data_IF_540350345337
#
_entry.id   IF_540350345337
#
_cell.length_a   1.000
_cell.length_b   1.000
_cell.length_c   1.000
_cell.angle_alpha   90.00
_cell.angle_beta   90.00
_cell.angle_gamma   90.00
#
_symmetry.space_group_name_H-M   'P 1'
#
loop_
_entity.id
_entity.type
_entity.pdbx_description
1 polymer ?
#
# COMPACT_ATOMS: atom_id res chain seq x y z
N UNK A 1 -9.45 -22.96 -14.69
CA UNK A 1 -10.34 -22.72 -13.59
C UNK A 1 -11.48 -22.24 -14.33
N UNK A 2 -12.66 -22.21 -14.02
CA UNK A 2 -13.60 -20.97 -14.57
C UNK A 2 -13.28 -19.93 -14.04
N UNK A 3 -13.09 -18.59 -14.58
CA UNK A 3 -12.91 -17.33 -13.76
C UNK A 3 -13.87 -16.94 -12.87
N UNK A 4 -15.51 -17.68 -13.10
CA UNK A 4 -16.52 -17.55 -12.83
C UNK A 4 -16.22 -17.46 -10.99
N UNK A 5 -15.45 -18.31 -10.41
CA UNK A 5 -15.36 -18.49 -8.97
C UNK A 5 -14.78 -17.23 -8.65
N UNK A 6 -14.17 -16.09 -9.08
CA UNK A 6 -13.56 -15.05 -8.68
C UNK A 6 -14.55 -13.70 -8.68
N UNK A 7 -15.71 -13.99 -9.70
CA UNK A 7 -16.40 -12.74 -9.90
C UNK A 7 -16.42 -12.01 -8.77
N UNK A 8 -17.04 -12.27 -7.47
CA UNK A 8 -17.24 -11.30 -6.09
C UNK A 8 -15.89 -10.81 -5.96
N UNK A 9 -14.96 -10.99 -6.06
CA UNK A 9 -13.49 -10.21 -5.89
C UNK A 9 -12.74 -9.88 -6.56
N UNK A 10 -12.20 -10.28 -8.13
CA UNK A 10 -11.56 -10.08 -9.14
C UNK A 10 -12.20 -8.51 -9.84
N UNK A 11 -11.04 -8.07 -10.53
CA UNK A 11 -10.91 -6.81 -10.94
C UNK A 11 -12.33 -7.05 -11.95
N UNK A 12 -12.38 -6.32 -12.78
CA UNK A 12 -13.15 -6.35 -14.35
C UNK A 12 -12.66 -6.88 -15.39
N UNK A 13 -12.95 -7.41 -16.32
CA UNK A 13 -12.39 -8.31 -17.56
C UNK A 13 -12.72 -7.00 -18.69
N UNK A 14 -12.32 -7.28 -19.81
CA UNK A 14 -11.99 -6.56 -20.96
C UNK A 14 -13.76 -6.01 -21.13
N UNK A 15 -14.37 -6.94 -21.21
CA UNK A 15 -15.97 -7.23 -21.81
C UNK A 15 -16.96 -6.54 -20.78
N UNK A 16 -16.69 -6.36 -19.79
CA UNK A 16 -17.10 -5.65 -18.51
C UNK A 16 -16.75 -3.94 -18.57
N UNK A 17 -15.35 -3.36 -19.31
CA UNK A 17 -14.64 -2.28 -19.15
C UNK A 17 -15.79 -1.20 -19.04
N UNK A 18 -16.43 -1.35 -20.93
CA UNK A 18 -17.55 -0.10 -20.93
C UNK A 18 -18.34 -0.06 -20.24
N UNK A 19 -19.43 -1.36 -19.73
CA UNK A 19 -20.40 -1.23 -19.11
C UNK A 19 -20.01 -0.20 -17.29
N UNK A 20 -19.37 -1.20 -16.77
CA UNK A 20 -18.60 -0.51 -15.70
C UNK A 20 -18.23 0.98 -15.60
N UNK A 21 -17.63 1.61 -16.81
CA UNK A 21 -17.38 2.69 -17.16
C UNK A 21 -19.07 3.76 -17.49
N UNK A 22 -19.84 2.90 -17.98
CA UNK A 22 -20.87 4.04 -18.07
C UNK A 22 -21.94 3.68 -17.19
N UNK A 23 -21.87 2.69 -16.19
CA UNK A 23 -22.23 2.94 -14.81
C UNK A 23 -21.76 3.83 -13.82
N UNK A 24 -20.63 3.69 -14.22
CA UNK A 24 -19.90 5.42 -13.32
C UNK A 24 -20.03 6.15 -13.16
N UNK A 25 -20.03 6.72 -15.02
CA UNK A 25 -20.49 8.32 -15.10
C UNK A 25 -22.37 8.39 -14.42
N UNK A 26 -23.23 7.35 -14.86
CA UNK A 26 -24.34 8.01 -14.31
C UNK A 26 -24.88 7.92 -12.59
N UNK A 27 -23.78 7.20 -12.02
CA UNK A 27 -23.68 7.10 -10.61
C UNK A 27 -24.04 8.59 -10.14
N UNK A 28 -24.78 9.22 -9.06
CA UNK A 28 -25.43 10.16 -8.58
C UNK A 28 -23.83 11.34 -8.00
N UNK A 29 -23.35 9.90 -6.97
CA UNK A 29 -22.32 10.33 -6.11
C UNK A 29 -21.01 10.96 -6.87
N UNK A 30 -20.88 9.83 -7.56
CA UNK A 30 -19.76 10.19 -8.53
C UNK A 30 -19.84 11.61 -9.38
N UNK A 31 -20.98 11.68 -9.67
CA UNK A 31 -21.12 13.18 -10.59
C UNK A 31 -21.17 14.56 -9.80
N UNK A 32 -21.64 14.17 -8.17
CA UNK A 32 -21.32 15.16 -7.29
C UNK A 32 -19.81 15.92 -7.01
N UNK A 33 -19.28 14.47 -7.18
CA UNK A 33 -17.60 14.61 -6.84
C UNK A 33 -16.34 15.07 -7.70
N UNK A 34 -17.19 15.12 -9.10
CA UNK A 34 -16.86 15.56 -9.81
C UNK A 34 -17.01 17.09 -9.99
N UNK A 35 -18.37 17.21 -9.89
CA UNK A 35 -18.92 18.96 -9.54
C UNK A 35 -18.32 19.17 -8.53
N UNK A 36 -17.23 18.38 -7.70
CA UNK A 36 -16.77 19.66 -6.64
C UNK A 36 -15.46 20.37 -7.77
N UNK A 37 -14.87 18.56 -8.39
CA UNK A 37 -13.18 19.51 -8.65
C UNK A 37 -13.09 20.86 -9.91
N UNK A 38 -15.04 20.60 -10.72
CA UNK A 38 -14.51 21.19 -11.98
C UNK A 38 -15.73 22.22 -11.97
N UNK A 39 -16.46 22.89 -10.83
CA UNK A 39 -18.19 23.59 -10.68
C UNK A 39 -18.22 23.83 -12.09
N UNK A 40 -17.70 25.00 -12.48
CA UNK A 40 -17.82 25.50 -14.08
C UNK A 40 -18.18 24.95 -15.44
N UNK A 41 -17.74 23.61 -14.68
CA UNK A 41 -18.38 22.82 -16.42
C UNK A 41 -19.46 21.92 -16.04
N UNK A 42 -20.34 22.26 -17.36
CA UNK A 42 -21.90 21.40 -17.18
C UNK A 42 -21.65 20.69 -17.34
N UNK A 43 -23.03 19.49 -16.43
CA UNK A 43 -22.40 18.06 -16.88
C UNK A 43 -22.00 16.74 -18.03
N UNK A 44 -22.81 17.34 -19.14
CA UNK A 44 -22.91 17.08 -20.47
C UNK A 44 -21.51 17.36 -20.72
N UNK A 45 -20.21 18.38 -20.57
CA UNK A 45 -19.33 18.70 -20.76
C UNK A 45 -18.11 17.59 -20.50
N UNK A 46 -18.74 17.85 -19.04
CA UNK A 46 -17.92 16.87 -17.99
C UNK A 46 -17.50 15.36 -18.33
N UNK A 47 -18.70 14.30 -18.89
CA UNK A 47 -19.35 13.82 -18.98
C UNK A 47 -18.47 13.31 -20.61
N UNK A 48 -18.63 14.47 -21.34
CA UNK A 48 -17.97 13.95 -22.77
C UNK A 48 -16.55 14.27 -22.86
N UNK A 49 -16.04 14.58 -21.84
CA UNK A 49 -14.73 14.82 -21.62
C UNK A 49 -14.24 13.80 -21.49
N UNK A 50 -14.84 12.70 -19.98
CA UNK A 50 -14.69 11.58 -19.63
C UNK A 50 -14.57 10.56 -20.63
N UNK A 51 -15.76 10.76 -21.25
CA UNK A 51 -15.86 9.62 -22.59
C UNK A 51 -14.78 9.85 -23.67
N UNK A 52 -14.37 11.12 -23.67
CA UNK A 52 -13.01 11.10 -24.71
C UNK A 52 -11.63 10.70 -24.25
N UNK A 53 -11.34 11.07 -22.55
CA UNK A 53 -10.31 10.08 -22.20
C UNK A 53 -11.05 8.72 -22.05
N UNK A 54 -11.40 8.16 -22.23
CA UNK A 54 -11.79 6.99 -22.36
C UNK A 54 -12.09 5.76 -23.50
N UNK A 55 -11.61 7.14 -24.33
CA UNK A 55 -11.64 6.04 -25.70
C UNK A 55 -10.23 5.27 -25.92
N UNK A 56 -10.12 4.06 -26.35
CA UNK A 56 -9.32 3.32 -26.71
C UNK A 56 -8.78 2.76 -25.18
N UNK A 57 -9.74 2.74 -23.82
CA UNK A 57 -9.40 2.01 -22.85
C UNK A 57 -10.39 0.59 -23.34
N UNK A 58 -9.50 -0.49 -23.37
CA UNK A 58 -10.52 -1.84 -23.26
C UNK A 58 -10.03 -2.46 -22.14
N UNK A 59 -9.26 -2.47 -21.39
CA UNK A 59 -8.79 -3.23 -20.46
C UNK A 59 -8.68 -2.75 -19.05
N UNK A 60 -8.71 -3.50 -18.12
CA UNK A 60 -8.43 -2.13 -16.75
C UNK A 60 -6.35 -2.13 -16.71
N UNK A 61 -5.28 -2.70 -17.27
CA UNK A 61 -4.19 -2.17 -17.61
C UNK A 61 -4.56 -0.93 -18.25
N UNK A 62 -5.03 -1.04 -19.70
CA UNK A 62 -5.59 0.07 -20.01
C UNK A 62 -6.04 1.63 -19.40
N UNK A 63 -6.55 1.35 -18.67
CA UNK A 63 -7.03 2.47 -17.67
C UNK A 63 -5.71 2.61 -16.47
N UNK A 64 -5.34 1.75 -16.04
CA UNK A 64 -4.19 2.18 -15.46
C UNK A 64 -3.13 3.02 -16.14
N UNK A 65 -2.78 2.84 -17.20
CA UNK A 65 -1.47 3.25 -18.51
C UNK A 65 -1.98 4.79 -18.29
N UNK A 66 -3.42 4.83 -19.45
CA UNK A 66 -3.81 6.21 -19.91
C UNK A 66 -4.58 6.78 -19.53
N UNK A 67 -5.21 6.26 -18.16
CA UNK A 67 -6.32 7.01 -17.38
C UNK A 67 -5.83 7.52 -15.91
N UNK A 68 -5.07 6.57 -15.03
CA UNK A 68 -4.77 6.63 -13.59
C UNK A 68 -3.13 7.45 -13.56
N UNK A 69 -2.27 6.66 -14.44
CA UNK A 69 -0.96 7.00 -14.09
C UNK A 69 -0.81 8.98 -14.80
N UNK A 70 -1.20 9.28 -15.70
CA UNK A 70 -1.09 11.00 -15.92
C UNK A 70 -1.35 11.51 -14.28
N UNK A 71 -2.62 11.00 -13.57
CA UNK A 71 -3.32 11.55 -12.52
C UNK A 71 -2.31 11.34 -11.16
N UNK A 72 -1.64 10.01 -11.43
CA UNK A 72 -0.44 9.76 -10.30
C UNK A 72 0.38 10.63 -10.90
N UNK A 73 1.00 10.63 -11.80
CA UNK A 73 2.03 11.31 -11.85
C UNK A 73 1.88 12.75 -11.64
N UNK A 74 0.54 13.49 -11.49
CA UNK A 74 0.58 14.63 -11.44
C UNK A 74 0.80 14.90 -10.00
N UNK A 75 0.13 13.57 -9.31
CA UNK A 75 0.32 13.68 -7.55
C UNK A 75 2.01 13.68 -7.54
N UNK A 76 2.71 12.78 -7.93
CA UNK A 76 4.44 12.87 -7.62
C UNK A 76 5.07 14.07 -7.91
N UNK A 77 4.82 14.90 -9.16
CA UNK A 77 5.24 15.97 -9.55
C UNK A 77 4.86 17.14 -8.18
N UNK A 78 3.34 17.16 -8.03
CA UNK A 78 3.20 18.03 -7.22
C UNK A 78 3.25 17.96 -5.06
N UNK A 79 3.27 16.22 -4.85
CA UNK A 79 3.33 16.46 -3.71
C UNK A 79 4.53 15.98 -3.04
N UNK A 80 5.33 15.36 -3.87
CA UNK A 80 6.50 14.90 -3.36
C UNK A 80 8.04 15.48 -4.04
N UNK A 81 8.86 15.53 -3.76
CA UNK A 81 10.53 16.05 -4.39
C UNK A 81 11.18 14.84 -5.23
N UNK A 82 9.89 13.88 -5.49
CA UNK A 82 10.96 12.90 -6.55
C UNK A 82 10.31 11.41 -6.06
N UNK A 83 10.26 10.38 -6.33
CA UNK A 83 9.56 9.02 -6.08
C UNK A 83 10.86 8.31 -7.44
N UNK A 84 11.40 7.20 -6.32
CA UNK A 84 12.64 6.50 -6.96
C UNK A 84 12.46 5.02 -6.31
N UNK A 85 12.68 4.23 -7.41
CA UNK A 85 12.39 3.12 -7.43
C UNK A 85 13.70 2.35 -7.83
N UNK A 86 14.16 1.27 -6.84
CA UNK A 86 15.40 0.48 -6.75
C UNK A 86 15.31 -0.83 -6.49
N UNK A 87 15.65 -1.40 -7.93
CA UNK A 87 14.89 -3.01 -8.16
C UNK A 87 15.73 -4.05 -8.64
N UNK A 88 17.01 -3.02 -7.79
CA UNK A 88 18.79 -4.29 -8.32
C UNK A 88 18.82 -5.14 -8.23
N UNK A 89 18.18 -5.84 -6.88
CA UNK A 89 17.95 -7.38 -6.72
C UNK A 89 17.29 -7.78 -7.12
N UNK A 90 16.21 -7.50 -7.72
CA UNK A 90 14.94 -7.95 -8.23
C UNK A 90 15.32 -7.71 -9.97
N UNK A 91 16.09 -7.12 -10.66
CA UNK A 91 16.51 -7.24 -11.55
C UNK A 91 17.83 -8.22 -11.83
N UNK A 92 18.75 -8.19 -10.98
CA UNK A 92 19.55 -9.10 -10.66
C UNK A 92 19.39 -10.92 -10.63
N UNK A 93 17.78 -11.01 -10.08
CA UNK A 93 17.06 -11.96 -10.20
C UNK A 93 16.23 -12.52 -11.56
N UNK A 94 15.75 -11.33 -12.41
CA UNK A 94 15.06 -10.80 -13.44
C UNK A 94 15.19 -10.20 -14.48
N UNK A 95 16.73 -10.34 -14.81
CA UNK A 95 17.10 -8.63 -15.39
C UNK A 95 16.29 -8.62 -17.36
N UNK A 96 15.36 -9.75 -17.71
CA UNK A 96 14.56 -9.67 -18.65
C UNK A 96 12.96 -8.78 -18.70
N UNK A 97 12.78 -9.00 -16.68
CA UNK A 97 11.47 -8.72 -16.01
C UNK A 97 10.48 -9.43 -16.56
N UNK A 98 10.55 -10.46 -17.25
CA UNK A 98 9.64 -11.54 -17.48
C UNK A 98 8.81 -11.98 -16.89
N UNK A 99 8.99 -12.14 -15.18
CA UNK A 99 8.51 -12.81 -14.37
C UNK A 99 7.09 -12.10 -13.85
N UNK A 100 6.61 -12.93 -12.80
CA UNK A 100 5.24 -11.86 -12.33
C UNK A 100 5.48 -12.51 -10.87
N UNK A 101 5.06 -11.45 -10.36
CA UNK A 101 5.68 -11.06 -8.49
C UNK A 101 4.25 -11.16 -7.50
N UNK A 102 4.37 -11.40 -6.42
CA UNK A 102 3.44 -10.89 -5.33
C UNK A 102 4.55 -10.39 -4.65
N UNK A 103 4.17 -8.40 -4.96
CA UNK A 103 4.67 -7.71 -3.88
C UNK A 103 4.62 -7.64 -2.46
N UNK A 104 4.65 -7.66 -1.95
CA UNK A 104 4.48 -7.45 -0.29
C UNK A 104 5.14 -6.30 0.40
N UNK A 105 4.36 -5.44 1.18
CA UNK A 105 4.79 -4.31 1.53
C UNK A 105 4.75 -3.62 2.92
N UNK A 106 5.76 -2.84 4.02
CA UNK A 106 4.74 -2.10 4.58
C UNK A 106 4.21 -1.19 3.90
N UNK A 107 3.36 -0.85 4.88
CA UNK A 107 2.09 0.05 4.01
C UNK A 107 1.93 1.76 4.88
N UNK A 108 2.34 2.77 3.69
CA UNK A 108 2.32 4.35 3.92
C UNK A 108 1.20 4.78 4.04
N UNK A 109 0.57 4.73 2.99
CA UNK A 109 -0.82 5.14 2.44
C UNK A 109 -1.67 4.53 1.74
N UNK A 110 -3.01 4.79 2.09
CA UNK A 110 -4.00 3.44 1.59
C UNK A 110 -4.19 3.72 0.30
N UNK A 111 -4.35 4.46 -0.41
CA UNK A 111 -3.85 4.77 -2.03
C UNK A 111 -3.36 4.56 -2.59
N UNK A 112 -2.10 5.57 -2.59
CA UNK A 112 -0.85 5.53 -3.09
C UNK A 112 0.54 4.61 -3.34
N UNK A 113 0.00 4.04 -2.25
CA UNK A 113 1.30 2.81 -2.29
C UNK A 113 1.25 1.95 -3.50
N UNK A 114 0.18 1.60 -3.98
CA UNK A 114 -0.20 0.74 -5.23
C UNK A 114 0.18 1.47 -6.04
N UNK A 115 -0.52 3.33 -5.95
CA UNK A 115 -0.17 3.40 -7.23
C UNK A 115 0.91 4.50 -7.45
N UNK A 116 1.64 4.47 -7.00
CA UNK A 116 3.12 4.55 -7.32
C UNK A 116 3.97 3.48 -7.18
N UNK A 117 3.73 1.94 -6.67
CA UNK A 117 4.16 1.24 -7.79
C UNK A 117 3.42 1.12 -8.66
N UNK A 118 2.35 0.65 -9.59
CA UNK A 118 1.82 1.00 -10.64
C UNK A 118 2.84 2.01 -11.65
N UNK A 119 2.82 3.15 -11.65
CA UNK A 119 3.56 4.02 -12.31
C UNK A 119 5.11 3.77 -12.13
N UNK A 120 6.17 3.56 -11.35
CA UNK A 120 6.82 3.01 -10.97
C UNK A 120 7.87 1.74 -11.61
N UNK A 121 6.48 0.78 -11.74
CA UNK A 121 6.88 -0.47 -12.80
C UNK A 121 6.98 -0.17 -14.16
N UNK A 122 5.84 0.79 -14.90
CA UNK A 122 5.86 0.81 -16.02
C UNK A 122 6.98 1.79 -16.31
N UNK A 123 7.31 3.02 -15.49
CA UNK A 123 8.56 3.47 -15.78
C UNK A 123 9.95 3.22 -15.90
N UNK A 124 10.14 2.19 -15.42
CA UNK A 124 11.71 0.84 -15.24
C UNK A 124 11.01 -0.18 -16.35
N UNK A 125 10.29 -0.80 -17.02
CA UNK A 125 10.22 -1.61 -18.18
C UNK A 125 9.62 -2.89 -17.81
N UNK A 126 8.71 -3.01 -16.91
CA UNK A 126 7.95 -3.86 -16.29
C UNK A 126 6.76 -3.68 -17.10
N UNK A 127 7.04 -5.31 -18.19
CA UNK A 127 5.37 -5.27 -18.64
C UNK A 127 3.89 -5.08 -18.18
N UNK A 128 3.95 -5.04 -16.82
CA UNK A 128 2.16 -4.78 -16.62
C UNK A 128 2.50 -4.35 -15.09
N UNK A 129 1.54 -3.77 -14.51
CA UNK A 129 1.16 -2.94 -13.40
C UNK A 129 0.77 -4.38 -12.07
N UNK A 130 0.20 -3.82 -11.53
CA UNK A 130 0.33 -4.72 -10.30
C UNK A 130 -1.75 -4.71 -10.08
N UNK A 131 -1.85 -6.02 -9.20
CA UNK A 131 -3.95 -6.53 -9.07
C UNK A 131 -3.55 -5.48 -7.71
N UNK A 132 -4.67 -4.71 -7.13
CA UNK A 132 -4.38 -4.04 -5.83
C UNK A 132 -5.42 -5.06 -4.84
N UNK A 133 -5.20 -5.77 -4.06
CA UNK A 133 -5.86 -5.84 -2.79
C UNK A 133 -6.13 -4.88 -2.14
N UNK A 134 -7.71 -4.59 -1.73
CA UNK A 134 -8.02 -3.43 -1.58
C UNK A 134 -9.12 -3.95 -0.33
N UNK A 135 -9.30 -3.77 0.85
CA UNK A 135 -10.54 -3.97 1.89
C UNK A 135 -11.81 -3.75 1.63
N UNK A 136 -12.63 -4.39 1.55
CA UNK A 136 -14.10 -3.90 1.30
C UNK A 136 -14.70 -3.10 2.57
N UNK A 137 -14.28 -2.77 3.63
CA UNK A 137 -14.27 -1.32 4.62
C UNK A 137 -14.50 0.06 3.42
N UNK A 138 -13.39 0.00 2.78
CA UNK A 138 -13.21 0.98 1.74
C UNK A 138 -13.55 1.25 0.83
N UNK A 139 -14.72 0.21 0.55
CA UNK A 139 -15.99 0.57 -0.82
C UNK A 139 -16.79 0.51 -0.57
N UNK A 140 -16.89 1.89 0.49
CA UNK A 140 -17.88 2.22 1.12
C UNK A 140 -19.16 2.80 0.26
N UNK A 141 -19.09 3.48 -0.69
CA UNK A 141 -19.60 3.50 -2.19
C UNK A 141 -19.53 2.92 -3.73
N UNK A 142 -20.60 2.23 -4.06
CA UNK A 142 -20.64 1.59 -5.50
C UNK A 142 -19.65 2.02 -6.28
N UNK A 143 -20.06 3.82 -6.71
CA UNK A 143 -18.86 4.47 -7.42
C UNK A 143 -17.76 4.19 -7.05
N UNK A 144 -16.75 3.78 -5.69
CA UNK A 144 -15.88 3.78 -5.20
C UNK A 144 -15.15 2.40 -5.60
N UNK A 145 -16.31 1.62 -5.88
CA UNK A 145 -16.00 -0.27 -5.86
C UNK A 145 -15.92 -0.38 -7.52
N UNK A 146 -16.69 0.29 -8.11
CA UNK A 146 -16.52 0.20 -9.69
C UNK A 146 -15.04 0.56 -9.79
N UNK A 147 -14.82 2.10 -9.42
CA UNK A 147 -13.69 2.74 -9.78
C UNK A 147 -12.30 1.81 -9.77
N UNK A 148 -12.05 1.29 -8.73
CA UNK A 148 -11.07 0.22 -8.12
C UNK A 148 -10.98 -0.67 -9.03
N UNK A 149 -12.34 -1.74 -9.04
CA UNK A 149 -12.43 -2.76 -10.09
C UNK A 149 -11.59 -2.56 -11.40
N UNK A 150 -11.73 -1.62 -12.02
CA UNK A 150 -11.35 -0.73 -13.34
C UNK A 150 -10.30 -0.57 -12.85
N UNK A 151 -9.67 -0.37 -12.13
CA UNK A 151 -7.96 0.11 -11.97
C UNK A 151 -7.14 -1.20 -11.18
N UNK A 152 -7.37 -2.44 -11.22
CA UNK A 152 -7.28 -3.81 -11.43
C UNK A 152 -7.22 -3.86 -9.52
N UNK A 153 -8.48 -3.89 -9.03
CA UNK A 153 -8.06 -4.14 -7.77
C UNK A 153 -9.11 -5.27 -7.39
N UNK A 154 -8.71 -6.38 -6.66
CA UNK A 154 -9.71 -6.96 -5.94
C UNK A 154 -9.86 -6.91 -4.42
N UNK A 155 -10.94 -7.59 -3.94
CA UNK A 155 -11.65 -7.37 -2.79
C UNK A 155 -11.23 -8.07 -1.65
N UNK A 156 -10.45 -7.52 -0.76
CA UNK A 156 -10.31 -8.02 0.39
C UNK A 156 -11.63 -8.32 1.41
N UNK A 157 -12.35 -8.84 1.78
CA UNK A 157 -13.25 -9.03 2.51
C UNK A 157 -12.61 -9.51 4.05
N UNK A 158 -13.40 -8.24 5.07
CA UNK A 158 -13.27 -7.99 6.26
C UNK A 158 -14.67 -8.48 7.26
N UNK A 159 -14.07 -8.46 8.24
CA UNK A 159 -15.54 -8.43 9.57
C UNK A 159 -16.11 -9.77 9.28
N UNK A 160 -15.73 -10.50 9.14
CA UNK A 160 -16.18 -12.19 9.44
C UNK A 160 -16.12 -12.78 10.37
N UNK A 161 -17.11 -13.75 9.67
CA UNK A 161 -16.99 -14.82 10.73
C UNK A 161 -15.58 -15.56 10.79
N UNK A 162 -15.10 -16.36 12.14
CA UNK A 162 -14.29 -17.17 11.94
C UNK A 162 -13.92 -18.35 10.52
N UNK A 163 -15.40 -18.92 10.33
CA UNK A 163 -15.55 -19.96 9.42
C UNK A 163 -15.97 -18.95 7.97
N UNK A 164 -16.02 -17.71 7.90
CA UNK A 164 -16.58 -16.81 6.77
C UNK A 164 -15.19 -16.74 6.29
N UNK A 165 -14.52 -16.36 7.03
CA UNK A 165 -13.13 -15.83 6.90
C UNK A 165 -11.99 -16.26 6.36
N UNK A 166 -12.01 -18.00 6.90
CA UNK A 166 -11.59 -19.50 6.35
C UNK A 166 -11.72 -19.30 4.52
N UNK A 167 -12.79 -18.91 4.21
CA UNK A 167 -13.44 -19.33 3.16
C UNK A 167 -12.89 -17.96 2.47
N UNK A 168 -13.12 -16.95 2.89
CA UNK A 168 -12.69 -15.89 1.91
C UNK A 168 -11.10 -15.66 1.89
N UNK A 169 -10.53 -16.08 2.38
CA UNK A 169 -8.76 -16.14 3.06
C UNK A 169 -8.34 -17.30 1.54
N UNK A 170 -9.32 -18.32 1.68
CA UNK A 170 -9.08 -19.27 0.42
C UNK A 170 -9.41 -19.25 -0.68
N UNK A 171 -10.48 -18.31 -0.75
CA UNK A 171 -10.74 -17.68 -2.29
C UNK A 171 -9.66 -16.47 -2.62
N UNK A 172 -9.18 -16.11 -1.69
CA UNK A 172 -8.38 -14.71 -2.38
C UNK A 172 -6.80 -15.56 -2.61
N UNK A 173 -6.57 -16.46 -1.66
CA UNK A 173 -5.38 -16.78 -2.31
C UNK A 173 -5.62 -17.89 -3.12
N UNK A 174 -6.32 -18.44 -3.73
CA UNK A 174 -6.45 -19.14 -5.13
C UNK A 174 -6.83 -17.85 -6.47
N UNK A 175 -7.45 -16.42 -5.92
CA UNK A 175 -7.16 -15.85 -6.79
C UNK A 175 -5.61 -15.31 -7.21
N UNK A 176 -4.81 -15.14 -6.21
CA UNK A 176 -3.63 -14.76 -6.11
C UNK A 176 -2.82 -15.47 -7.19
N UNK A 177 -2.83 -16.85 -6.56
CA UNK A 177 -1.93 -17.98 -7.33
C UNK A 177 -3.11 -17.88 -8.81
N UNK A 178 -4.09 -18.06 -9.59
CA UNK A 178 -4.51 -17.72 -10.57
C UNK A 178 -3.84 -16.47 -11.14
N UNK A 179 -4.01 -15.53 -10.91
CA UNK A 179 -3.57 -14.30 -11.74
C UNK A 179 -1.97 -14.02 -11.55
N UNK A 180 -0.90 -14.54 -10.65
CA UNK A 180 0.11 -15.03 -10.99
C UNK A 180 0.93 -15.77 -11.92
N UNK A 181 0.16 -16.79 -12.24
CA UNK A 181 0.54 -18.09 -12.90
C UNK A 181 -0.04 -18.17 -13.97
N UNK A 182 -1.57 -18.14 -14.10
CA UNK A 182 -2.44 -18.10 -15.37
C UNK A 182 -2.60 -17.11 -16.41
N UNK A 183 -3.11 -15.39 -15.19
CA UNK A 183 -3.46 -14.37 -15.73
C UNK A 183 -2.02 -13.32 -16.27
N UNK A 184 -1.28 -14.16 -15.50
CA UNK A 184 0.67 -13.15 -16.22
C UNK A 184 0.04 -11.54 -15.72
N UNK A 185 -0.64 -11.82 -14.38
CA UNK A 185 -0.55 -9.95 -13.48
C UNK A 185 0.19 -10.30 -11.94
N UNK A 186 1.21 -9.71 -11.81
CA UNK A 186 1.74 -8.74 -10.39
C UNK A 186 0.70 -8.39 -9.48
N UNK A 187 0.92 -9.26 -8.31
CA UNK A 187 -0.18 -8.72 -7.04
C UNK A 187 0.89 -7.87 -6.13
N UNK A 188 0.28 -6.62 -5.52
CA UNK A 188 0.32 -5.94 -4.49
C UNK A 188 -0.50 -6.45 -3.30
N UNK A 189 -0.24 -6.61 -2.12
CA UNK A 189 -0.53 -6.54 -0.69
C UNK A 189 0.47 -6.08 0.47
N UNK A 190 -0.61 -5.66 1.20
CA UNK A 190 0.21 -5.24 2.45
C UNK A 190 0.51 -6.47 3.32
N UNK A 191 1.80 -6.14 4.08
CA UNK A 191 2.05 -7.12 5.11
C UNK A 191 1.69 -7.40 6.13
N UNK A 192 0.62 -6.72 6.45
CA UNK A 192 -0.55 -7.07 7.61
C UNK A 192 -1.78 -6.21 7.23
N UNK A 193 -2.71 -6.58 8.33
CA UNK A 193 -4.01 -5.72 7.89
C UNK A 193 -3.61 -4.48 8.72
N UNK A 194 -4.32 -3.57 7.99
CA UNK A 194 -4.02 -1.99 8.24
C UNK A 194 -2.66 -1.14 7.86
N UNK A 195 -2.59 -0.04 8.26
CA UNK A 195 -0.96 0.73 8.52
C UNK A 195 -0.70 0.88 9.81
N UNK A 196 0.58 0.47 9.81
CA UNK A 196 1.30 0.85 11.28
C UNK A 196 0.83 2.18 11.87
N UNK A 197 0.57 2.74 12.84
CA UNK A 197 -0.09 3.88 13.40
C UNK A 197 1.97 4.79 13.62
N UNK A 198 2.71 4.07 14.15
CA UNK A 198 4.07 4.34 14.72
C UNK A 198 5.35 4.02 13.74
N UNK A 199 4.79 3.41 12.33
CA UNK A 199 5.76 3.03 11.50
C UNK A 199 6.53 2.01 11.83
N UNK A 200 6.43 1.29 12.88
CA UNK A 200 7.06 0.07 13.20
C UNK A 200 5.83 -1.43 12.71
N UNK A 201 6.18 -1.82 11.20
CA UNK A 201 5.41 -2.67 10.46
C UNK A 201 6.28 -3.98 10.60
N UNK A 202 5.35 -5.40 10.79
CA UNK A 202 5.72 -6.24 10.69
C UNK A 202 4.76 -7.15 10.09
N UNK A 203 5.62 -8.22 9.55
CA UNK A 203 4.90 -9.08 8.57
C UNK A 203 4.03 -9.99 9.49
N UNK A 204 3.05 -10.13 9.01
CA UNK A 204 1.42 -10.95 10.02
C UNK A 204 1.90 -12.40 9.22
N UNK A 205 2.26 -13.15 10.51
CA UNK A 205 2.08 -14.85 10.11
C UNK A 205 0.65 -15.05 9.24
N UNK A 206 -0.32 -14.63 9.62
CA UNK A 206 -1.80 -14.73 8.64
C UNK A 206 -2.00 -14.63 7.26
N UNK A 207 -0.50 -13.46 6.93
CA UNK A 207 -0.82 -12.88 5.33
C UNK A 207 0.20 -14.21 4.76
N UNK A 208 1.11 -14.98 5.24
CA UNK A 208 1.75 -15.47 4.52
C UNK A 208 1.30 -16.93 4.26
N UNK A 209 0.23 -17.45 5.50
CA UNK A 209 -0.23 -18.68 5.84
C UNK A 209 -1.49 -18.42 4.95
N UNK A 210 -2.29 -17.60 4.30
CA UNK A 210 -3.13 -17.72 3.62
C UNK A 210 -2.82 -16.84 2.27
N UNK A 211 -1.32 -16.57 1.95
CA UNK A 211 -0.93 -16.68 0.70
C UNK A 211 -0.77 -18.16 -0.08
N UNK A 212 -0.21 -19.16 1.06
CA UNK A 212 0.17 -20.23 0.94
C UNK A 212 -1.33 -21.18 0.72
N UNK A 213 -2.26 -20.80 0.68
CA UNK A 213 -3.65 -21.86 0.64
C UNK A 213 -4.36 -22.04 -0.60
N UNK A 214 -3.75 -21.21 -1.45
CA UNK A 214 -4.37 -21.68 -2.63
C UNK A 214 -3.16 -22.32 -3.62
N UNK A 215 -2.58 -22.86 -3.14
CA UNK A 215 -1.05 -23.73 -4.02
C UNK A 215 -1.71 -25.21 -3.84
N UNK A 216 -1.70 -25.87 -4.76
CA UNK A 216 -2.55 -27.27 -5.07
C UNK A 216 -1.90 -28.35 -3.60
N UNK A 217 -3.37 -28.78 -3.29
CA UNK A 217 -3.02 -29.93 -1.97
C UNK A 217 -2.18 -30.89 -2.19
N UNK A 218 -0.96 -31.53 -3.33
CA UNK A 218 0.06 -32.28 -3.46
C UNK A 218 1.08 -31.26 -2.70
N UNK A 219 1.28 -30.24 -2.75
CA UNK A 219 2.16 -29.46 -1.85
C UNK A 219 1.91 -29.48 -0.72
N UNK A 220 2.95 -30.35 0.57
CA UNK A 220 2.88 -30.59 1.40
C UNK A 220 3.80 -29.25 2.58
N UNK A 221 5.34 -28.83 1.52
CA UNK A 221 5.86 -28.01 2.15
C UNK A 221 5.39 -26.82 2.20
N UNK A 222 5.80 -26.15 3.40
CA UNK A 222 4.84 -24.12 2.97
C UNK A 222 6.01 -23.92 1.95
N UNK A 223 6.69 -23.78 1.73
CA UNK A 223 8.65 -23.35 1.23
C UNK A 223 7.38 -23.95 0.22
N UNK A 224 7.46 -24.89 -0.98
CA UNK A 224 6.84 -25.33 -2.27
C UNK A 224 5.30 -24.54 -2.46
N UNK A 225 4.37 -24.29 -1.34
CA UNK A 225 3.64 -23.76 -1.88
C UNK A 225 2.97 -21.93 -2.01
N UNK A 226 4.37 -21.49 -1.48
CA UNK A 226 4.95 -19.81 -1.69
C UNK A 226 5.35 -19.59 -3.25
N UNK A 227 6.14 -20.71 -3.54
CA UNK A 227 7.52 -21.05 -4.93
C UNK A 227 6.79 -20.15 -6.09
N UNK A 228 5.66 -20.53 -6.97
CA UNK A 228 4.71 -20.00 -7.94
C UNK A 228 4.46 -18.58 -7.76
N UNK A 229 4.36 -17.74 -6.71
CA UNK A 229 3.60 -16.37 -6.04
C UNK A 229 4.91 -15.56 -6.45
N UNK A 230 5.98 -15.94 -6.34
CA UNK A 230 7.74 -15.21 -6.08
C UNK A 230 7.41 -13.99 -5.61
N UNK A 231 7.37 -14.28 -4.39
CA UNK A 231 7.31 -13.18 -3.28
C UNK A 231 8.03 -12.26 -3.03
N UNK A 232 7.98 -11.30 -3.28
CA UNK A 232 9.07 -9.76 -3.43
C UNK A 232 8.66 -8.61 -2.10
N UNK A 233 9.92 -8.68 -0.98
CA UNK A 233 9.34 -8.12 -0.06
C UNK A 233 9.94 -6.79 -0.75
N UNK A 234 8.60 -5.70 -0.42
CA UNK A 234 8.92 -3.98 -0.66
C UNK A 234 9.01 -3.08 0.24
N UNK A 235 9.82 -2.36 0.29
CA UNK A 235 9.73 -1.28 1.30
C UNK A 235 9.48 -0.06 0.20
N UNK A 236 8.82 0.78 1.32
CA UNK A 236 8.14 1.71 1.40
C UNK A 236 8.50 3.20 1.85
N UNK A 237 9.54 4.06 1.63
CA UNK A 237 10.01 5.06 2.37
C UNK A 237 9.27 6.10 1.71
N UNK A 238 8.90 6.81 2.77
CA UNK A 238 8.26 8.41 2.95
C UNK A 238 9.31 9.18 3.70
N UNK A 239 9.66 10.72 3.37
CA UNK A 239 10.58 11.42 3.81
C UNK A 239 9.72 12.02 5.00
N UNK A 240 8.28 12.45 4.53
CA UNK A 240 7.30 12.91 5.32
C UNK A 240 5.92 12.19 4.77
N UNK A 241 5.27 11.32 6.50
CA UNK A 241 4.31 11.04 6.40
C UNK A 241 2.92 12.59 6.88
N UNK A 242 2.36 12.75 5.34
CA UNK A 242 0.81 13.73 5.28
C UNK A 242 0.19 12.71 6.22
N UNK A 243 -0.10 11.95 6.34
CA UNK A 243 -1.35 11.71 7.89
C UNK A 243 -0.71 11.35 9.43
N UNK A 244 0.24 11.97 9.78
CA UNK A 244 0.97 11.66 10.61
C UNK A 244 0.66 12.09 12.16
N UNK A 245 -0.37 13.53 11.97
CA UNK A 245 -1.21 13.95 12.70
C UNK A 245 -2.38 13.20 12.91
N UNK A 246 -2.71 12.84 12.00
CA UNK A 246 -4.44 12.08 11.62
C UNK A 246 -3.97 11.01 12.58
N UNK A 247 -2.53 10.01 12.23
CA UNK A 247 -2.38 8.37 13.03
C UNK A 247 -2.17 9.11 14.88
N UNK A 248 -1.13 9.69 15.16
CA UNK A 248 -1.34 10.54 16.16
C UNK A 248 -2.39 10.16 17.36
N UNK A 249 -3.41 11.28 16.42
CA UNK A 249 -5.00 11.54 16.88
C UNK A 249 -5.59 10.37 17.29
N UNK A 250 -5.54 9.51 16.41
CA UNK A 250 -6.21 7.97 16.62
C UNK A 250 -5.77 7.16 17.76
N UNK A 251 -3.96 7.42 18.09
CA UNK A 251 -3.21 6.79 19.26
C UNK A 251 -3.58 7.51 20.79
N UNK A 252 -4.08 9.07 20.39
CA UNK A 252 -4.66 9.14 21.44
C UNK A 252 -5.99 9.08 21.96
N UNK A 253 -6.66 8.92 20.61
CA UNK A 253 -7.96 8.79 21.10
C UNK A 253 -8.58 7.45 21.41
N UNK A 254 -7.89 6.29 20.75
CA UNK A 254 -7.91 4.72 21.32
C UNK A 254 -6.83 4.83 23.20
N UNK A 255 -6.20 5.58 23.14
CA UNK A 255 -5.78 5.34 24.75
C UNK A 255 -6.83 6.04 25.52
N UNK A 256 -7.35 7.20 25.00
CA UNK A 256 -8.54 8.00 26.30
C UNK A 256 -9.83 7.30 26.02
N UNK A 257 -10.73 6.91 24.73
CA UNK A 257 -11.72 6.69 24.80
C UNK A 257 -12.01 4.79 24.67
N UNK A 258 -12.45 4.24 25.83
CA UNK A 258 -12.65 2.89 25.90
C UNK A 258 -13.88 2.68 24.51
N UNK A 259 -13.22 1.55 23.84
CA UNK A 259 -13.70 0.94 22.71
C UNK A 259 -14.05 1.86 21.37
N UNK A 260 -12.98 2.67 21.39
CA UNK A 260 -12.58 3.52 20.06
C UNK A 260 -12.85 2.87 18.90
N UNK A 261 -13.78 3.38 18.11
CA UNK A 261 -13.83 2.72 16.68
C UNK A 261 -13.49 3.55 15.23
N UNK A 262 -12.56 3.80 14.58
CA UNK A 262 -12.79 4.60 13.32
C UNK A 262 -14.21 4.91 12.42
N UNK A 263 -14.30 6.26 12.14
CA UNK A 263 -15.34 6.31 11.35
C UNK A 263 -15.35 5.80 10.35
N UNK A 264 -16.20 5.86 8.89
CA UNK A 264 -15.97 6.11 7.90
C UNK A 264 -15.16 7.44 7.36
N UNK A 265 -15.70 8.67 7.80
CA UNK A 265 -15.07 9.93 7.66
C UNK A 265 -13.35 9.57 7.57
N UNK A 266 -13.30 9.19 8.85
CA UNK A 266 -11.82 9.14 9.06
C UNK A 266 -10.77 8.62 7.86
N UNK A 267 -11.81 7.83 7.30
CA UNK A 267 -10.69 6.68 6.54
C UNK A 267 -10.60 7.43 4.74
N UNK A 268 -11.83 8.49 4.79
CA UNK A 268 -11.90 9.48 3.81
C UNK A 268 -11.08 10.65 3.95
N UNK A 269 -10.73 11.10 4.89
CA UNK A 269 -9.96 12.14 5.61
C UNK A 269 -8.42 11.85 5.33
N UNK A 270 -8.37 10.58 5.34
CA UNK A 270 -6.91 9.57 5.57
C UNK A 270 -6.61 9.76 4.19
N UNK A 271 -7.70 9.29 3.01
CA UNK A 271 -7.23 9.33 1.78
C UNK A 271 -6.94 10.50 1.23
N UNK A 272 -7.81 11.02 1.42
CA UNK A 272 -7.85 12.99 1.56
C UNK A 272 -6.50 13.53 1.58
N UNK A 273 -5.93 13.23 2.85
CA UNK A 273 -4.79 13.76 3.17
C UNK A 273 -3.99 13.16 2.72
N UNK A 274 -3.72 12.18 2.88
CA UNK A 274 -2.94 11.00 2.17
C UNK A 274 -2.54 11.50 0.35
N UNK A 275 -3.42 11.50 -0.51
CA UNK A 275 -2.63 11.99 -1.69
C UNK A 275 -2.90 13.54 -1.95
N UNK A 276 -3.32 14.20 -1.35
CA UNK A 276 -2.94 15.64 -1.57
C UNK A 276 -1.41 16.40 -0.41
N UNK A 277 -1.20 15.34 0.55
CA UNK A 277 -0.44 15.94 1.57
C UNK A 277 1.43 16.26 0.99
N UNK A 278 1.99 16.49 0.94
CA UNK A 278 3.38 16.59 0.98
C UNK A 278 4.01 15.65 1.95
N UNK A 279 4.76 15.08 0.97
CA UNK A 279 5.71 13.81 1.31
C UNK A 279 7.12 13.90 1.08
N UNK A 280 7.82 14.76 0.90
CA UNK A 280 9.31 15.10 0.51
C UNK A 280 9.19 13.75 -0.65
N UNK A 281 10.70 13.19 -0.32
CA UNK A 281 11.08 12.15 -1.46
C UNK A 281 10.63 11.26 -0.84
N UNK A 282 10.20 10.31 -2.07
CA UNK A 282 9.54 9.01 -1.84
C UNK A 282 10.37 7.89 -2.21
N UNK A 283 10.81 6.42 -1.88
CA UNK A 283 11.41 5.37 -2.46
C UNK A 283 10.85 4.15 -2.11
N UNK A 284 10.97 3.27 -3.25
CA UNK A 284 10.36 1.99 -3.66
C UNK A 284 11.58 1.18 -3.82
N UNK A 285 11.83 -0.09 -2.55
CA UNK A 285 12.90 -0.43 -2.91
C UNK A 285 12.76 -2.09 -2.72
N UNK A 286 12.58 -2.65 -3.70
CA UNK A 286 12.55 -4.69 -4.48
C UNK A 286 13.61 -4.82 -3.74
N UNK A 287 13.41 -6.14 -2.45
CA UNK A 287 14.33 -6.70 -2.14
C UNK A 287 14.57 -8.24 -3.14
N UNK A 288 15.61 -8.66 -2.85
CA UNK A 288 15.28 -10.38 -3.61
C UNK A 288 14.45 -10.79 -3.05
N UNK A 289 13.62 -11.60 -4.22
CA UNK A 289 12.52 -12.29 -4.26
C UNK A 289 12.78 -13.07 -3.15
N UNK A 290 11.67 -14.27 -2.44
CA UNK A 290 11.68 -14.74 -1.40
C UNK A 290 12.41 -16.47 -1.92
N UNK A 291 11.91 -16.60 -3.49
CA UNK A 291 12.41 -18.19 -4.16
C UNK A 291 13.81 -18.23 -3.58
N UNK A 292 14.89 -17.32 -3.78
CA UNK A 292 16.25 -17.04 -4.04
C UNK A 292 17.03 -17.51 -2.17
N UNK A 293 16.11 -17.62 -1.17
CA UNK A 293 16.74 -17.63 -0.19
C UNK A 293 15.34 -18.70 0.32
N UNK A 294 14.00 -19.25 0.02
CA UNK A 294 13.23 -19.59 0.97
C UNK A 294 13.58 -21.62 1.39
N UNK A 295 14.81 -21.92 0.93
CA UNK A 295 15.17 -23.37 0.85
C UNK A 295 15.71 -22.97 2.31
N UNK A 296 16.52 -22.31 2.43
CA UNK A 296 16.68 -22.10 3.71
C UNK A 296 15.74 -22.22 5.18
N UNK A 297 14.98 -22.04 4.77
CA UNK A 297 13.89 -22.61 6.41
C UNK A 297 12.67 -23.41 5.53
N UNK A 298 13.21 -24.20 5.01
CA UNK A 298 12.15 -25.17 3.87
C UNK A 298 12.21 -26.61 5.00
N UNK A 299 13.30 -26.64 5.93
CA UNK A 299 13.32 -28.02 6.48
C UNK A 299 12.68 -27.76 8.01
N UNK A 300 12.43 -26.05 8.36
CA UNK A 300 11.60 -25.72 9.67
C UNK A 300 10.28 -26.65 9.62
N UNK A 301 10.36 -27.14 11.29
CA UNK A 301 8.65 -27.72 11.12
C UNK A 301 7.40 -26.30 10.50
N UNK A 302 6.66 -26.71 10.01
CA UNK A 302 5.35 -26.03 9.93
C UNK A 302 4.93 -24.88 10.78
N UNK A 303 4.83 -25.27 11.76
CA UNK A 303 4.85 -24.26 13.10
C UNK A 303 5.73 -23.37 13.27
N UNK A 304 7.22 -23.32 12.44
CA UNK A 304 7.73 -21.97 12.77
C UNK A 304 7.95 -21.71 11.82
N UNK A 305 7.67 -22.48 10.21
CA UNK A 305 8.15 -21.82 8.65
C UNK A 305 7.50 -20.69 8.83
N UNK A 306 6.38 -20.51 9.03
CA UNK A 306 5.63 -19.14 8.97
C UNK A 306 6.10 -17.63 9.96
N UNK A 307 6.68 -17.93 11.06
CA UNK A 307 7.10 -17.04 11.88
C UNK A 307 8.50 -16.75 10.79
N UNK A 308 9.40 -18.01 11.06
CA UNK A 308 10.64 -17.37 10.44
C UNK A 308 10.76 -17.05 8.81
N UNK A 309 9.72 -17.16 8.40
CA UNK A 309 9.60 -16.00 6.92
C UNK A 309 9.14 -15.07 7.18
N UNK A 310 8.21 -14.62 8.45
CA UNK A 310 7.47 -13.02 9.17
C UNK A 310 9.23 -12.32 9.39
N UNK A 311 9.70 -12.99 10.00
CA UNK A 311 10.81 -12.05 10.48
C UNK A 311 12.05 -12.27 9.22
N UNK A 312 12.25 -13.23 8.50
CA UNK A 312 13.02 -12.70 7.15
C UNK A 312 12.71 -11.62 6.23
N UNK A 313 11.41 -12.00 5.82
CA UNK A 313 10.70 -10.72 4.98
C UNK A 313 10.85 -9.47 6.17
N UNK A 314 10.85 -9.32 7.38
CA UNK A 314 10.48 -7.88 7.87
C UNK A 314 12.59 -7.30 7.93
N UNK A 315 13.16 -8.51 8.12
CA UNK A 315 14.50 -8.17 8.07
C UNK A 315 14.99 -7.19 6.30
N UNK A 316 14.56 -8.29 5.68
CA UNK A 316 14.49 -7.56 4.27
C UNK A 316 14.14 -6.07 3.75
N UNK A 317 12.89 -6.34 3.73
CA UNK A 317 11.69 -4.54 4.28
C UNK A 317 12.98 -3.39 4.80
N UNK A 318 13.30 -3.84 6.23
CA UNK A 318 13.76 -3.04 6.78
C UNK A 318 15.27 -2.74 6.78
N UNK A 319 16.11 -3.65 6.00
CA UNK A 319 17.12 -3.02 4.81
C UNK A 319 17.28 -2.22 4.13
N UNK A 320 15.61 -2.71 3.59
CA UNK A 320 15.54 -1.38 2.21
C UNK A 320 15.00 -0.53 2.79
N UNK A 321 14.89 0.24 3.74
CA UNK A 321 15.09 1.65 4.28
C UNK A 321 15.48 2.58 3.70
N UNK A 322 14.92 3.69 2.79
CA UNK A 322 15.89 5.03 2.66
C UNK A 322 15.01 5.91 3.96
N UNK A 323 16.62 5.91 4.57
CA UNK A 323 16.32 6.83 6.07
C UNK A 323 16.55 8.57 5.49
N UNK A 324 16.48 9.23 5.87
CA UNK A 324 16.18 10.49 5.57
C UNK A 324 16.37 11.40 7.08
N UNK A 325 17.12 12.80 7.09
CA UNK A 325 17.12 13.60 8.08
C UNK A 325 16.46 13.85 9.52
N UNK A 326 15.22 13.72 9.04
CA UNK A 326 14.03 13.71 9.68
C UNK A 326 13.77 12.35 10.72
N UNK A 327 14.18 11.18 10.21
CA UNK A 327 14.19 10.22 10.78
C UNK A 327 14.92 10.19 11.75
N UNK A 328 16.48 10.60 11.49
CA UNK A 328 17.73 10.19 12.63
C UNK A 328 17.42 11.62 13.73
N UNK A 329 17.16 13.02 13.37
CA UNK A 329 16.45 14.38 14.30
C UNK A 329 15.43 13.22 15.35
N UNK A 330 14.09 12.56 15.27
CA UNK A 330 12.99 12.38 15.61
C UNK A 330 13.95 10.97 16.63
N UNK A 331 14.72 9.97 16.25
CA UNK A 331 15.46 9.47 16.93
C UNK A 331 15.92 10.02 18.20
N UNK A 332 17.39 10.59 17.74
CA UNK A 332 18.14 11.58 18.58
C UNK A 332 17.67 12.38 19.67
N UNK A 333 16.09 12.71 18.96
CA UNK A 333 15.29 13.77 20.30
C UNK A 333 14.74 12.82 21.40
N UNK A 334 14.26 12.05 20.51
CA UNK A 334 13.29 10.81 21.74
C UNK A 334 14.73 10.69 23.04
N UNK A 335 15.96 10.41 22.58
CA UNK A 335 17.03 9.49 23.24
C UNK A 335 17.32 10.56 23.51
N UNK A 336 17.36 11.65 23.57
CA UNK A 336 17.70 12.82 24.26
C UNK A 336 19.18 12.68 23.90
N UNK A 337 19.75 12.59 22.63
CA UNK A 337 20.85 12.05 22.59
C UNK A 337 21.61 13.08 20.63
N UNK A 338 22.87 12.82 20.41
CA UNK A 338 22.94 13.58 19.62
C UNK A 338 24.05 12.20 18.57
N UNK A 339 23.64 11.42 18.65
CA UNK A 339 24.51 10.02 18.51
C UNK A 339 24.22 9.70 16.72
N UNK A 340 23.49 10.47 16.40
CA UNK A 340 23.04 10.26 14.45
C UNK A 340 23.09 11.91 14.74
N UNK A 341 24.29 12.89 14.48
CA UNK A 341 24.03 13.90 14.28
C UNK A 341 24.84 14.36 12.90
N UNK A 342 25.37 13.01 12.47
CA UNK A 342 26.11 13.40 11.30
C UNK A 342 25.67 13.11 10.19
N UNK A 343 23.99 12.50 10.53
CA UNK A 343 23.53 12.07 9.11
C UNK A 343 22.63 13.48 9.07
N UNK A 344 22.18 14.77 9.38
CA UNK A 344 21.41 15.72 9.28
C UNK A 344 22.40 17.05 9.60
N UNK A 345 21.95 17.97 9.20
CA UNK A 345 22.13 19.25 9.67
C UNK A 345 21.63 20.17 10.47
N UNK A 346 21.77 21.52 11.02
CA UNK A 346 20.87 21.96 11.74
C UNK A 346 19.69 22.92 10.70
N UNK A 347 19.82 23.20 9.96
CA UNK A 347 18.48 23.68 8.63
C UNK A 347 17.66 22.54 8.70
N UNK A 348 18.02 21.14 8.56
CA UNK A 348 17.55 19.46 8.84
C UNK A 348 16.63 19.54 9.76
N UNK A 349 17.01 19.63 11.17
CA UNK A 349 16.48 20.08 11.88
C UNK A 349 15.82 21.36 11.92
N UNK A 350 15.51 21.89 11.72
CA UNK A 350 14.58 23.30 12.10
C UNK A 350 13.53 23.09 10.92
N UNK A 351 13.66 22.61 9.84
CA UNK A 351 12.59 22.18 8.76
C UNK A 351 11.38 21.11 9.53
N UNK A 352 12.46 20.08 10.08
CA UNK A 352 11.62 19.10 10.40
C UNK A 352 10.72 19.77 11.61
N UNK A 353 11.22 20.10 12.30
CA UNK A 353 10.89 21.15 13.50
C UNK A 353 9.49 21.89 13.18
N UNK A 354 9.80 23.03 12.40
CA UNK A 354 8.75 23.27 12.08
C UNK A 354 7.50 22.45 11.24
N UNK A 355 8.08 21.71 10.47
CA UNK A 355 7.04 20.44 9.90
C UNK A 355 6.27 20.30 10.73
N UNK A 356 6.86 19.54 12.29
CA UNK A 356 6.17 19.09 13.11
C UNK A 356 5.48 19.27 13.25
N UNK A 357 5.27 20.84 14.47
CA UNK A 357 4.73 21.84 14.70
C UNK A 357 3.62 22.28 13.69
N UNK A 358 3.61 22.51 12.66
CA UNK A 358 2.41 22.60 11.81
C UNK A 358 1.64 21.59 12.07
N UNK A 359 2.07 20.14 11.76
CA UNK A 359 1.29 19.16 11.75
C UNK A 359 0.44 18.83 12.85
N UNK A 360 1.35 18.92 14.73
CA UNK A 360 0.45 19.14 15.60
C UNK A 360 -0.17 20.13 16.04
N UNK A 361 -0.67 21.45 15.24
CA UNK A 361 -1.25 22.46 15.08
C UNK A 361 -2.73 22.40 14.43
N UNK A 362 -2.59 20.80 13.99
CA UNK A 362 -3.93 21.04 12.78
C UNK A 362 -4.94 19.42 13.64
N UNK A 363 -4.46 19.15 14.60
CA UNK A 363 -5.06 18.30 16.00
C UNK A 363 -5.65 19.19 16.25
N UNK A 364 -7.45 18.67 16.21
CA UNK A 364 -8.60 19.23 17.75
C UNK A 364 -9.20 18.26 17.93
N UNK A 365 -8.91 17.84 18.88
CA UNK A 365 -9.62 16.95 19.81
C UNK A 365 -9.55 17.47 21.45
N UNK A 366 -10.99 16.95 21.91
CA UNK A 366 -10.76 17.42 23.30
C UNK A 366 -10.01 16.81 24.32
N UNK A 367 -9.58 17.46 25.21
CA UNK A 367 -7.87 16.95 25.92
C UNK A 367 -6.74 16.62 25.31
N UNK A 368 -6.77 17.75 24.39
CA UNK A 368 -5.49 17.92 23.43
C UNK A 368 -4.13 17.28 24.47
N UNK A 369 -3.32 15.95 24.33
CA UNK A 369 -2.29 15.66 24.73
C UNK A 369 -0.60 16.17 24.05
N UNK A 370 -0.33 17.44 23.98
CA UNK A 370 0.60 18.14 23.09
C UNK A 370 1.86 16.86 23.25
N UNK A 371 1.89 16.61 24.28
CA UNK A 371 3.17 16.07 25.16
C UNK A 371 3.51 14.25 24.00
N UNK A 372 2.10 13.58 24.35
CA UNK A 372 2.23 12.84 23.91
C UNK A 372 1.94 12.33 22.23
N UNK A 373 0.95 12.91 21.67
CA UNK A 373 1.19 13.57 20.24
C UNK A 373 2.41 13.84 19.80
N UNK A 374 3.01 14.39 20.41
CA UNK A 374 4.14 15.00 19.82
C UNK A 374 5.40 13.68 19.58
N UNK A 375 5.65 13.14 20.89
CA UNK A 375 6.41 11.67 20.94
C UNK A 375 5.53 10.51 20.14
N UNK A 376 4.05 10.09 19.97
CA UNK A 376 3.22 9.78 19.15
C UNK A 376 4.26 10.19 17.49
N UNK A 377 3.96 11.02 16.86
CA UNK A 377 4.92 11.18 15.95
C UNK A 377 6.13 11.56 15.47
N UNK A 378 7.19 11.33 16.27
CA UNK A 378 8.50 11.20 16.37
C UNK A 378 8.54 9.83 16.63
N UNK A 379 8.11 8.77 17.53
CA UNK A 379 8.18 7.64 17.39
C UNK A 379 8.15 7.12 16.06
N UNK A 380 6.99 7.57 14.84
CA UNK A 380 6.69 7.60 13.17
C UNK A 380 8.02 7.51 12.34
N UNK A 381 9.00 8.69 12.94
CA UNK A 381 9.67 8.82 11.90
C UNK A 381 10.99 8.18 12.63
N UNK A 382 11.13 7.93 14.36
CA UNK A 382 11.80 7.21 14.42
C UNK A 382 12.15 5.72 14.26
N UNK A 383 10.99 4.80 14.33
CA UNK A 383 11.05 3.73 13.94
C UNK A 383 11.53 2.95 12.49
N UNK A 384 11.53 3.62 11.68
CA UNK A 384 12.82 2.99 10.40
C UNK A 384 14.03 3.02 11.01
N UNK A 385 14.82 3.93 11.51
CA UNK A 385 15.99 3.63 12.15
C UNK A 385 16.16 2.90 12.74
N UNK A 386 15.60 2.64 13.71
CA UNK A 386 15.11 1.47 14.63
C UNK A 386 15.54 0.39 13.75
N UNK A 387 14.43 0.28 13.05
CA UNK A 387 14.04 -1.50 12.12
C UNK A 387 15.49 -1.72 11.55
N UNK A 388 16.22 -0.81 10.45
CA UNK A 388 16.90 -0.87 9.92
C UNK A 388 18.19 -1.05 10.97
N UNK A 389 18.18 -0.39 11.59
CA UNK A 389 19.51 -0.90 12.55
C UNK A 389 19.80 -2.18 13.25
N UNK A 390 18.47 -2.66 13.70
CA UNK A 390 18.19 -4.39 13.67
C UNK A 390 18.18 -5.17 13.05
N UNK A 391 18.32 -4.81 11.43
CA UNK A 391 18.03 -5.39 10.75
C UNK A 391 19.41 -5.74 9.90
N UNK A 392 20.76 -5.12 10.41
CA UNK A 392 21.95 -5.57 9.89
C UNK A 392 22.79 -6.45 10.90
#
# INVERSE_FOLDING_TARGET
>A
MTTKEFDEIRPYEAEEMKQAFNDLLSDRQFQMILKGFVPWLPKSLRNGLLKLAFVGIKTPLDFQIRFMKPIVWYVIRKHTDGCTFVDGDLEGADPQKTGRYTFVSNHRDIVLDSAFLDVMLMANGYPTTVEIGIGDNLLIYPWIKRLVRMNKAFTVRRGLSPKEMLRSSQLMSRYIHYAVTEKRENIWIAQREGRAKDSNDRTQDSVLKMLAMGAPDELKNPADRLRELNIVPLTISYEYDPCDYLKAQELQEKRDIPGFKKSRQDDLDNMKTGIWGYKGKVVYHCAAPVNTWIDELAELPKTEFFTALAQRMDQNIHRGYQLFPCNYIALDELEGSAAHAAHYTADDKTRFETYLAGQLAKISIPNKDEAFLRESMLNMYANPVRNKLAAV
#
